data_IF_072918015922
#
_entry.id   IF_072918015922
#
_cell.length_a   1.000
_cell.length_b   1.000
_cell.length_c   1.000
_cell.angle_alpha   90.00
_cell.angle_beta   90.00
_cell.angle_gamma   90.00
#
_symmetry.space_group_name_H-M   'P 1'
#
loop_
_entity.id
_entity.type
_entity.pdbx_description
1 polymer ?
#
# COMPACT_ATOMS: atom_id res chain seq x y z
N UNK A 1 8.89 -0.89 -1.87
CA UNK A 1 7.22 -1.01 -2.36
C UNK A 1 7.89 -1.24 -4.22
N UNK A 2 8.55 -0.90 -4.82
CA UNK A 2 9.02 -0.99 -6.14
C UNK A 2 9.78 -2.47 -5.95
N UNK A 3 11.15 -2.59 -5.39
CA UNK A 3 11.35 -3.87 -5.02
C UNK A 3 11.57 -5.12 -5.55
N UNK A 4 9.51 -5.50 -4.95
CA UNK A 4 8.86 -6.90 -4.33
C UNK A 4 9.04 -7.24 -6.38
N UNK A 5 8.48 -6.09 -6.81
CA UNK A 5 7.64 -6.47 -8.87
C UNK A 5 9.18 -6.89 -9.14
N UNK A 6 10.52 -6.86 -8.74
CA UNK A 6 11.38 -6.65 -9.90
C UNK A 6 11.44 -8.05 -10.76
N UNK A 7 10.75 -8.93 -10.06
CA UNK A 7 10.85 -10.76 -10.93
C UNK A 7 10.21 -10.68 -11.85
N UNK A 8 9.24 -9.84 -12.11
CA UNK A 8 8.65 -9.75 -13.59
C UNK A 8 8.72 -8.29 -14.08
N UNK A 9 9.65 -7.93 -14.18
CA UNK A 9 10.63 -6.68 -14.89
C UNK A 9 11.32 -7.12 -15.85
N UNK A 10 11.41 -6.82 -16.95
CA UNK A 10 12.48 -7.14 -18.08
C UNK A 10 13.42 -6.19 -17.70
N UNK A 11 14.84 -6.48 -18.26
CA UNK A 11 16.02 -5.87 -18.08
C UNK A 11 16.60 -5.52 -18.90
N UNK A 12 16.43 -4.51 -19.57
CA UNK A 12 17.27 -4.57 -21.13
C UNK A 12 18.24 -3.43 -20.98
N UNK A 13 19.06 -2.92 -21.41
CA UNK A 13 20.52 -2.75 -22.05
C UNK A 13 19.97 -1.28 -22.46
N UNK A 14 20.66 -0.12 -22.30
CA UNK A 14 20.17 1.16 -23.08
C UNK A 14 20.39 1.44 -24.21
N UNK A 15 21.41 0.71 -25.18
CA UNK A 15 21.23 0.64 -26.37
C UNK A 15 20.11 -0.37 -27.09
N UNK A 16 20.33 -1.43 -26.28
CA UNK A 16 18.91 -2.64 -26.92
C UNK A 16 17.66 -1.65 -26.95
N UNK A 17 17.51 -1.23 -25.62
CA UNK A 17 16.37 -0.57 -25.46
C UNK A 17 15.71 0.82 -26.55
N UNK A 18 16.99 1.99 -27.19
CA UNK A 18 16.80 2.63 -28.04
C UNK A 18 16.52 2.04 -28.91
N UNK A 19 17.34 1.24 -29.80
CA UNK A 19 16.92 0.27 -30.81
C UNK A 19 15.85 -0.62 -31.06
N UNK A 20 15.09 -0.90 -30.06
CA UNK A 20 14.11 -1.67 -30.27
C UNK A 20 12.73 -0.86 -29.51
N UNK A 21 12.66 0.02 -29.61
CA UNK A 21 11.83 0.93 -28.52
C UNK A 21 10.22 0.65 -28.91
N UNK A 22 10.31 0.75 -30.12
CA UNK A 22 8.54 0.36 -30.86
C UNK A 22 8.31 -0.89 -30.59
N UNK A 23 9.44 -1.85 -30.53
CA UNK A 23 9.21 -3.28 -30.33
C UNK A 23 8.84 -3.61 -29.17
N UNK A 24 9.76 -3.14 -28.42
CA UNK A 24 9.12 -3.35 -26.65
C UNK A 24 7.65 -2.82 -26.23
N UNK A 25 7.87 -1.40 -26.68
CA UNK A 25 6.49 -0.72 -26.28
C UNK A 25 5.24 -1.49 -26.65
N UNK A 26 5.43 -2.16 -27.90
CA UNK A 26 4.16 -2.77 -28.52
C UNK A 26 3.99 -4.30 -27.79
N UNK A 27 5.06 -4.77 -27.68
CA UNK A 27 5.02 -5.98 -27.01
C UNK A 27 4.98 -6.36 -25.42
N UNK A 28 5.49 -5.10 -24.42
CA UNK A 28 5.22 -5.09 -23.26
C UNK A 28 4.11 -4.81 -22.91
N UNK A 29 3.14 -3.98 -23.78
CA UNK A 29 2.06 -3.51 -23.32
C UNK A 29 0.98 -4.99 -23.80
N UNK A 30 1.40 -5.90 -24.31
CA UNK A 30 0.20 -6.90 -24.37
C UNK A 30 0.85 -8.14 -23.19
N UNK A 31 2.48 -8.16 -23.11
CA UNK A 31 2.75 -9.27 -22.06
C UNK A 31 2.60 -8.66 -20.64
N UNK A 32 1.89 -7.39 -20.59
CA UNK A 32 1.66 -6.54 -18.72
C UNK A 32 3.15 -6.59 -18.30
N UNK A 33 4.28 -6.42 -18.91
CA UNK A 33 5.46 -6.53 -17.90
C UNK A 33 5.94 -4.70 -17.94
N UNK A 34 6.68 -4.30 -16.87
CA UNK A 34 7.47 -3.06 -17.04
C UNK A 34 8.77 -3.77 -17.67
N UNK A 35 9.65 -2.66 -18.02
CA UNK A 35 11.08 -2.74 -18.58
C UNK A 35 11.88 -1.83 -17.77
N UNK A 36 12.83 -2.74 -17.02
CA UNK A 36 13.74 -1.64 -16.51
C UNK A 36 15.03 -1.68 -17.08
N UNK A 37 15.45 0.08 -17.77
CA UNK A 37 16.12 -0.17 -18.45
C UNK A 37 18.16 -0.03 -17.46
N UNK A 38 19.05 -0.89 -17.79
CA UNK A 38 20.22 -0.81 -17.31
C UNK A 38 21.21 0.58 -18.79
N UNK A 39 22.05 0.88 -17.75
CA UNK A 39 23.32 1.28 -18.55
C UNK A 39 24.74 0.71 -17.26
N UNK A 40 25.13 -0.08 -17.81
CA UNK A 40 26.17 -1.18 -17.19
C UNK A 40 25.36 -2.06 -16.43
N UNK A 41 25.71 -1.50 -14.81
CA UNK A 41 25.35 -2.34 -13.33
C UNK A 41 24.24 -1.17 -12.77
N UNK A 42 24.14 0.04 -13.85
CA UNK A 42 23.24 0.67 -12.81
C UNK A 42 21.62 0.56 -13.60
N UNK A 43 20.36 0.40 -12.86
CA UNK A 43 19.32 1.03 -13.38
C UNK A 43 18.98 2.18 -13.88
N UNK A 44 19.05 2.87 -15.05
CA UNK A 44 19.08 3.98 -14.82
C UNK A 44 17.57 4.75 -15.29
N UNK A 45 16.39 3.84 -15.87
CA UNK A 45 14.92 4.38 -15.17
C UNK A 45 13.77 2.89 -15.46
N UNK A 46 12.61 3.27 -15.47
CA UNK A 46 11.74 2.37 -15.62
C UNK A 46 10.72 2.68 -16.54
N UNK A 47 10.69 2.06 -17.76
CA UNK A 47 9.70 1.78 -18.85
C UNK A 47 8.20 1.82 -18.22
N UNK A 48 7.26 2.24 -18.19
CA UNK A 48 5.75 1.73 -17.52
C UNK A 48 4.56 1.90 -18.51
N UNK A 49 4.11 1.19 -19.07
CA UNK A 49 3.41 0.76 -20.40
C UNK A 49 1.74 1.19 -19.48
N UNK A 50 0.67 1.24 -20.47
CA UNK A 50 -0.19 1.92 -20.07
C UNK A 50 -1.27 1.20 -19.17
N UNK A 51 -0.61 -0.20 -19.25
CA UNK A 51 -1.78 -1.49 -18.20
C UNK A 51 -1.03 -0.80 -16.64
N UNK A 52 -0.05 -0.94 -16.35
CA UNK A 52 0.82 -0.44 -15.46
C UNK A 52 0.29 0.58 -14.84
N UNK A 53 -0.11 1.87 -15.13
CA UNK A 53 -0.63 3.00 -15.35
C UNK A 53 -1.78 2.65 -13.90
N UNK A 54 -3.40 2.16 -15.02
CA UNK A 54 -4.19 1.12 -14.73
C UNK A 54 -4.40 0.29 -13.61
N UNK A 55 -2.99 -0.42 -13.36
CA UNK A 55 -2.76 -1.12 -12.15
C UNK A 55 -2.71 -0.23 -10.62
N UNK A 56 -1.81 0.66 -10.78
CA UNK A 56 -0.95 1.87 -10.38
C UNK A 56 -2.51 2.28 -9.29
N UNK A 57 -2.96 2.87 -10.43
CA UNK A 57 -4.61 4.04 -10.27
C UNK A 57 -4.86 2.56 -9.06
N UNK A 58 -5.36 1.93 -10.00
CA UNK A 58 -6.39 0.44 -8.87
C UNK A 58 -6.22 0.08 -7.60
N UNK A 59 -4.54 0.35 -7.70
CA UNK A 59 -3.50 -0.01 -5.84
C UNK A 59 -3.52 1.09 -5.05
N UNK A 60 -3.60 2.01 -5.86
CA UNK A 60 -4.04 3.23 -4.99
C UNK A 60 -5.07 3.60 -4.06
N UNK A 61 -6.30 3.85 -5.01
CA UNK A 61 -7.42 3.35 -4.85
C UNK A 61 -7.66 2.81 -3.93
N UNK A 62 -7.76 1.04 -3.98
CA UNK A 62 -8.02 0.38 -3.15
C UNK A 62 -7.44 0.33 -1.47
N UNK A 63 -5.73 1.26 -1.70
CA UNK A 63 -5.11 1.19 -0.76
C UNK A 63 -5.87 2.63 0.01
N UNK A 64 -6.58 3.77 -0.63
CA UNK A 64 -7.20 4.49 0.21
C UNK A 64 -8.78 4.01 0.65
N UNK A 65 -9.56 3.15 -0.17
CA UNK A 65 -10.31 2.86 0.56
C UNK A 65 -10.16 1.41 2.08
N UNK A 66 -9.27 1.11 1.51
CA UNK A 66 -9.07 0.29 3.18
C UNK A 66 -8.44 1.54 4.63
N UNK A 67 -7.74 2.11 3.60
CA UNK A 67 -7.22 3.28 4.79
C UNK A 67 -8.58 4.22 5.20
N UNK A 68 -9.54 4.48 4.67
CA UNK A 68 -10.75 5.31 5.68
C UNK A 68 -11.27 4.32 5.84
N UNK A 69 -11.77 2.72 5.57
CA UNK A 69 -12.20 1.77 6.31
C UNK A 69 -11.37 1.65 7.84
N UNK A 70 -10.12 1.37 7.91
CA UNK A 70 -9.10 1.95 9.31
C UNK A 70 -9.36 2.84 9.98
N UNK A 71 -9.84 4.26 9.38
CA UNK A 71 -9.76 5.10 10.14
C UNK A 71 -11.26 5.14 10.32
N UNK A 72 -12.35 4.58 10.27
CA UNK A 72 -14.33 4.34 10.76
C UNK A 72 -13.98 3.58 11.48
N UNK A 73 -13.15 1.93 11.99
CA UNK A 73 -13.20 0.93 12.22
C UNK A 73 -12.27 1.80 13.89
N UNK A 74 -10.64 2.53 13.34
CA UNK A 74 -10.67 3.16 14.81
C UNK A 74 -11.15 4.22 15.77
N UNK A 75 -11.91 5.07 14.84
CA UNK A 75 -13.24 5.66 15.84
C UNK A 75 -14.24 4.90 16.62
N UNK A 76 -14.53 4.07 15.83
CA UNK A 76 -15.43 2.91 16.42
C UNK A 76 -14.92 2.25 17.53
N UNK A 77 -13.55 1.96 17.78
CA UNK A 77 -12.55 1.22 18.59
C UNK A 77 -12.41 2.29 19.83
N UNK A 78 -12.21 3.38 19.55
CA UNK A 78 -11.95 4.74 20.25
C UNK A 78 -13.30 4.82 21.29
N UNK A 79 -14.35 5.12 21.11
CA UNK A 79 -15.77 5.17 21.67
C UNK A 79 -15.94 3.99 22.46
N UNK A 80 -15.54 2.96 21.88
CA UNK A 80 -15.56 1.65 22.80
C UNK A 80 -15.00 1.71 23.82
N UNK A 81 -13.76 2.09 23.91
CA UNK A 81 -12.53 2.32 25.14
C UNK A 81 -13.19 3.19 26.09
N UNK A 82 -13.68 4.00 25.56
CA UNK A 82 -13.98 5.21 26.56
C UNK A 82 -15.27 4.89 27.34
N UNK A 83 -15.99 4.09 26.72
CA UNK A 83 -17.26 3.50 27.44
C UNK A 83 -17.16 2.43 28.51
N UNK A 84 -15.78 1.52 28.28
CA UNK A 84 -15.37 1.15 28.81
C UNK A 84 -14.20 1.40 29.82
N UNK A 85 -13.61 2.66 29.89
CA UNK A 85 -13.35 3.18 30.89
C UNK A 85 -13.77 4.03 31.84
N UNK A 86 -15.51 4.23 31.34
CA UNK A 86 -16.36 5.00 31.96
C UNK A 86 -16.68 3.89 33.19
N UNK A 87 -17.09 2.73 32.28
CA UNK A 87 -17.79 1.62 33.60
C UNK A 87 -16.75 1.51 34.21
N UNK A 88 -15.33 0.97 34.12
CA UNK A 88 -14.26 0.37 35.11
C UNK A 88 -14.14 1.44 36.22
N UNK A 89 -14.23 2.87 35.70
CA UNK A 89 -14.51 3.66 36.82
C UNK A 89 -15.19 3.67 37.69
N UNK A 90 -16.96 3.98 36.94
CA UNK A 90 -17.94 3.42 37.89
C UNK A 90 -17.49 2.35 39.30
N UNK A 91 -16.91 1.48 38.31
CA UNK A 91 -16.95 0.18 39.07
C UNK A 91 -16.25 0.24 40.30
N UNK A 92 -14.81 0.86 39.99
CA UNK A 92 -13.75 1.51 40.64
C UNK A 92 -14.53 2.49 42.03
N UNK A 93 -14.94 3.40 41.77
CA UNK A 93 -16.12 4.16 42.54
C UNK A 93 -17.01 3.13 43.61
N UNK A 94 -17.36 2.49 42.73
CA UNK A 94 -18.53 1.83 43.49
C UNK A 94 -17.59 0.67 44.70
N UNK A 95 -16.51 -0.16 44.44
CA UNK A 95 -16.16 -0.18 45.25
C UNK A 95 -14.81 -0.09 46.14
N UNK A 96 -15.02 1.17 46.40
CA UNK A 96 -14.71 2.40 47.11
C UNK A 96 -15.17 3.09 48.37
N UNK A 97 -16.69 3.18 47.68
CA UNK A 97 -17.47 3.42 48.47
C UNK A 97 -17.91 2.10 49.64
N UNK A 98 -18.00 0.84 48.93
CA UNK A 98 -18.03 -0.06 49.81
C UNK A 98 -17.20 -0.12 50.52
N UNK A 99 -16.12 -0.08 50.55
CA UNK A 99 -15.04 -0.17 51.34
C UNK A 99 -14.90 0.82 52.61
N UNK A 100 -15.62 1.94 52.32
CA UNK A 100 -15.52 3.11 53.22
C UNK A 100 -16.37 3.23 54.13
N UNK A 101 -17.71 2.25 53.88
CA UNK A 101 -18.64 2.08 55.02
C UNK A 101 -19.00 1.25 56.18
N UNK A 102 -17.34 0.51 56.60
CA UNK A 102 -17.38 -0.38 57.52
C UNK A 102 -16.58 0.30 58.95
#
# INVERSE_FOLDING_TARGET
MISKDYHTTYLVNRDMFLANFDYLWSYNNKAEQVIAVKQGDKVIGYYLPPFAAKKFDQKIENAETKHQQDLILIKELRKQIKVLDARNKLQADLNEDNNTSL
#
